data_IF_975426363804
#
_entry.id   IF_975426363804
#
_cell.length_a   1.000
_cell.length_b   1.000
_cell.length_c   1.000
_cell.angle_alpha   90.00
_cell.angle_beta   90.00
_cell.angle_gamma   90.00
#
_symmetry.space_group_name_H-M   'P 1'
#
loop_
_entity.id
_entity.type
_entity.pdbx_description
1 polymer ?
#
# COMPACT_ATOMS: atom_id res chain seq x y z
N UNK A 1 -39.20 -0.83 47.74
CA UNK A 1 -37.98 -1.76 47.01
C UNK A 1 -37.96 -1.15 45.57
N UNK A 2 -37.46 0.17 45.54
CA UNK A 2 -37.51 0.79 43.76
C UNK A 2 -36.02 0.01 43.35
N UNK A 3 -36.27 -0.76 42.48
CA UNK A 3 -35.23 -0.95 41.55
C UNK A 3 -34.58 0.24 40.59
N UNK A 4 -33.64 0.44 40.70
CA UNK A 4 -33.26 1.27 40.02
C UNK A 4 -32.41 0.61 38.53
N UNK A 5 -32.78 0.67 37.22
CA UNK A 5 -32.47 -0.11 36.10
C UNK A 5 -31.42 1.39 35.28
N UNK A 6 -30.04 0.87 35.83
CA UNK A 6 -29.31 1.95 35.01
C UNK A 6 -28.82 1.24 33.50
N UNK A 7 -29.31 1.97 32.92
CA UNK A 7 -29.33 1.93 31.01
C UNK A 7 -28.44 2.96 30.52
N UNK A 8 -27.10 1.73 30.76
CA UNK A 8 -25.63 2.07 30.48
C UNK A 8 -25.75 2.16 28.48
N UNK A 9 -26.31 3.84 28.02
CA UNK A 9 -26.35 3.68 26.29
C UNK A 9 -24.36 3.95 25.81
N UNK A 10 -23.96 2.69 25.23
CA UNK A 10 -22.98 3.16 25.21
C UNK A 10 -23.27 3.60 23.78
N UNK A 11 -22.58 5.10 23.77
CA UNK A 11 -22.78 5.45 22.14
C UNK A 11 -21.42 5.27 21.34
N UNK A 12 -21.45 4.72 20.65
CA UNK A 12 -20.28 4.06 20.23
C UNK A 12 -19.67 5.28 18.90
N UNK A 13 -19.46 6.33 19.64
CA UNK A 13 -18.45 7.03 18.15
C UNK A 13 -17.74 6.75 17.48
N UNK A 14 -18.64 6.73 16.36
CA UNK A 14 -17.69 6.47 14.79
C UNK A 14 -16.97 7.31 14.93
N UNK A 15 -15.39 7.24 14.91
CA UNK A 15 -14.41 8.01 14.60
C UNK A 15 -14.13 8.07 12.94
N UNK A 16 -15.37 9.58 12.37
CA UNK A 16 -15.12 9.91 11.13
C UNK A 16 -12.80 9.90 10.75
N UNK A 17 -13.03 8.93 9.76
CA UNK A 17 -11.57 9.42 8.78
C UNK A 17 -11.94 10.67 8.10
N UNK A 18 -10.76 11.69 8.03
CA UNK A 18 -10.83 12.84 7.28
C UNK A 18 -10.24 12.28 5.97
N UNK A 19 -10.82 12.49 4.85
CA UNK A 19 -10.49 12.31 3.07
C UNK A 19 -10.17 13.70 2.79
N UNK A 20 -9.29 13.39 2.23
CA UNK A 20 -9.03 14.95 1.26
C UNK A 20 -9.05 14.60 0.15
N UNK A 21 -9.24 15.42 -1.14
CA UNK A 21 -9.91 15.16 -2.57
C UNK A 21 -9.36 16.34 -3.14
N UNK A 22 -8.59 16.34 -4.48
CA UNK A 22 -8.04 17.33 -5.36
C UNK A 22 -8.72 17.01 -6.56
N UNK A 23 -9.12 18.01 -7.73
CA UNK A 23 -8.87 17.74 -9.37
C UNK A 23 -7.94 17.79 -9.86
N UNK A 24 -6.64 18.59 -9.40
CA UNK A 24 -5.13 18.22 -10.05
C UNK A 24 -4.73 17.21 -9.88
N UNK A 25 -4.70 16.75 -10.84
CA UNK A 25 -3.35 15.44 -10.68
C UNK A 25 -2.16 15.60 -11.34
N UNK A 26 -1.29 15.98 -10.34
CA UNK A 26 0.45 16.01 -10.43
C UNK A 26 0.81 15.81 -9.37
N UNK A 27 2.64 15.79 -9.18
CA UNK A 27 3.20 15.46 -8.58
C UNK A 27 3.14 15.76 -6.81
N UNK A 28 3.49 17.07 -7.11
CA UNK A 28 3.47 18.05 -6.62
C UNK A 28 2.00 17.96 -5.27
N UNK A 29 0.96 17.99 -5.98
CA UNK A 29 -0.13 17.84 -5.57
C UNK A 29 -0.52 16.80 -4.48
N UNK A 30 0.21 15.42 -4.94
CA UNK A 30 0.26 14.27 -4.46
C UNK A 30 0.91 14.63 -2.82
N UNK A 31 1.83 15.19 -3.07
CA UNK A 31 3.04 15.43 -1.60
C UNK A 31 1.86 16.46 -0.65
N UNK A 32 0.88 17.51 -1.25
CA UNK A 32 0.38 18.64 -1.03
C UNK A 32 -0.49 17.49 0.23
N UNK A 33 -1.32 16.88 -0.58
CA UNK A 33 -2.16 16.05 -0.21
C UNK A 33 -1.74 15.03 1.47
N UNK A 34 -0.09 14.16 0.97
CA UNK A 34 0.00 13.90 1.96
C UNK A 34 0.62 14.80 3.17
N UNK A 35 0.64 15.80 3.09
CA UNK A 35 1.33 16.60 4.30
C UNK A 35 -0.09 17.14 4.71
N UNK A 36 -1.29 16.98 4.25
CA UNK A 36 -2.57 17.57 4.77
C UNK A 36 -3.18 16.17 5.22
N UNK A 37 -2.85 15.04 5.51
CA UNK A 37 -2.99 13.91 6.29
C UNK A 37 -2.48 13.99 7.53
N UNK A 38 -1.31 15.02 7.74
CA UNK A 38 -0.44 14.71 9.28
C UNK A 38 -0.46 13.57 9.78
N UNK A 39 0.25 12.79 8.95
CA UNK A 39 0.57 11.71 9.67
C UNK A 39 1.85 11.89 9.81
N UNK A 40 1.86 11.11 11.30
CA UNK A 40 3.36 10.81 11.43
C UNK A 40 4.11 9.57 10.89
N UNK A 41 4.80 9.82 10.10
CA UNK A 41 5.35 8.52 9.91
C UNK A 41 6.88 8.60 10.00
N UNK A 42 7.05 7.57 10.37
CA UNK A 42 8.49 7.57 11.08
C UNK A 42 9.58 5.96 10.75
N UNK A 43 10.41 6.04 10.79
CA UNK A 43 11.76 4.91 10.73
C UNK A 43 11.44 4.71 9.11
N UNK A 44 11.80 3.66 8.40
CA UNK A 44 11.46 3.55 6.84
C UNK A 44 10.24 3.10 6.54
N UNK A 45 10.39 3.81 5.31
CA UNK A 45 9.08 4.29 4.77
C UNK A 45 9.04 3.81 3.74
N UNK A 46 7.95 2.71 3.69
CA UNK A 46 7.56 1.90 2.03
C UNK A 46 6.46 2.41 1.58
N UNK A 47 6.42 2.61 0.21
CA UNK A 47 5.89 3.38 -0.32
C UNK A 47 5.53 2.00 -1.49
N UNK A 48 4.04 1.48 -0.96
CA UNK A 48 3.53 0.36 -1.87
C UNK A 48 2.81 1.28 -3.09
N UNK A 49 3.38 0.76 -4.19
CA UNK A 49 2.62 0.55 -5.42
C UNK A 49 2.43 -0.80 -6.38
N UNK A 50 1.95 -0.51 -7.62
CA UNK A 50 1.63 -1.49 -8.51
C UNK A 50 2.46 -1.12 -9.96
N UNK A 51 3.72 -2.25 -9.57
CA UNK A 51 4.64 -2.10 -10.91
C UNK A 51 4.38 -2.25 -12.20
N UNK A 52 2.90 -2.13 -12.73
CA UNK A 52 2.81 -2.63 -14.13
C UNK A 52 2.20 -3.48 -14.63
N UNK A 53 1.73 -3.81 -15.64
CA UNK A 53 1.89 -4.94 -16.58
C UNK A 53 2.80 -4.87 -17.52
N UNK A 54 3.60 -6.23 -18.77
CA UNK A 54 4.00 -5.57 -19.79
C UNK A 54 3.50 -5.07 -20.80
N UNK A 55 3.68 -3.90 -21.00
CA UNK A 55 3.43 -2.72 -22.31
C UNK A 55 2.34 -2.18 -21.55
N UNK A 56 1.87 -2.01 -20.18
CA UNK A 56 0.55 -1.86 -19.40
C UNK A 56 0.43 -0.37 -19.70
N UNK A 57 -0.20 0.23 -19.81
CA UNK A 57 -0.21 1.68 -20.32
C UNK A 57 -0.66 2.80 -19.07
N UNK A 58 -1.37 2.23 -18.11
CA UNK A 58 -2.72 3.22 -17.37
C UNK A 58 -2.13 2.46 -15.63
N UNK A 59 -0.75 2.11 -15.01
CA UNK A 59 -0.03 2.34 -14.07
C UNK A 59 0.59 4.16 -13.80
N UNK A 60 0.36 3.80 -12.44
CA UNK A 60 1.18 4.95 -11.76
C UNK A 60 2.96 5.24 -11.94
N UNK A 61 2.98 6.14 -12.90
CA UNK A 61 4.58 5.86 -13.83
C UNK A 61 5.42 6.45 -12.48
N UNK A 62 6.63 5.71 -12.19
CA UNK A 62 7.29 6.01 -11.59
C UNK A 62 8.35 7.22 -11.18
N UNK A 63 8.21 7.80 -12.59
CA UNK A 63 8.91 9.56 -12.49
C UNK A 63 7.43 10.17 -11.90
N UNK A 64 6.11 10.48 -11.91
CA UNK A 64 5.25 10.75 -11.24
C UNK A 64 5.11 10.84 -10.00
N UNK A 65 5.51 9.86 -9.41
CA UNK A 65 5.66 9.54 -8.35
C UNK A 65 7.32 9.73 -7.36
N UNK A 66 7.91 10.15 -8.46
CA UNK A 66 9.43 10.91 -7.80
C UNK A 66 9.62 11.67 -6.96
N UNK A 67 8.40 12.80 -6.87
CA UNK A 67 8.56 13.61 -5.64
C UNK A 67 7.63 13.33 -4.50
N UNK A 68 7.05 12.08 -4.46
CA UNK A 68 6.41 11.79 -2.85
C UNK A 68 7.70 10.85 -2.38
N UNK A 69 8.36 10.24 -3.45
CA UNK A 69 9.35 9.45 -2.73
C UNK A 69 10.64 10.33 -2.40
N UNK A 70 11.06 11.61 -2.58
CA UNK A 70 11.83 12.20 -2.64
C UNK A 70 11.53 12.95 -0.87
N UNK A 71 10.14 13.44 -0.73
CA UNK A 71 9.98 13.68 -0.07
C UNK A 71 9.62 13.15 0.90
N UNK A 72 9.39 11.38 1.15
CA UNK A 72 9.52 10.86 2.24
C UNK A 72 10.68 10.33 2.81
N UNK A 73 11.68 10.12 1.54
CA UNK A 73 13.20 9.03 1.75
C UNK A 73 12.78 7.68 1.95
N UNK A 74 11.56 7.12 0.92
CA UNK A 74 11.14 6.18 0.99
C UNK A 74 11.54 5.26 0.18
N UNK A 75 11.48 3.94 0.40
CA UNK A 75 11.40 3.15 -0.79
C UNK A 75 10.08 2.46 -1.07
N UNK A 76 9.89 2.30 -2.23
CA UNK A 76 9.08 1.68 -3.29
C UNK A 76 9.08 -0.04 -2.53
N UNK A 77 7.94 -0.54 -2.77
CA UNK A 77 7.22 -1.91 -2.27
C UNK A 77 6.14 -2.73 -2.97
N UNK A 78 6.84 -3.83 -3.21
CA UNK A 78 5.77 -4.61 -4.24
C UNK A 78 5.54 -5.89 -3.84
N UNK A 79 4.78 -6.76 -4.11
CA UNK A 79 4.90 -8.24 -4.35
C UNK A 79 4.43 -9.05 -5.53
N UNK A 80 5.26 -10.24 -5.64
CA UNK A 80 4.81 -11.06 -6.49
C UNK A 80 3.49 -11.58 -6.60
N UNK A 81 2.64 -11.45 -8.10
CA UNK A 81 1.46 -11.78 -7.64
C UNK A 81 0.78 -13.66 -7.41
N UNK A 82 0.04 -13.56 -6.98
CA UNK A 82 -0.53 -15.34 -6.94
C UNK A 82 -1.13 -15.77 -7.98
N UNK A 83 -1.27 -15.24 -9.24
CA UNK A 83 -1.68 -15.71 -10.25
C UNK A 83 -0.55 -15.24 -11.46
N UNK A 84 -0.56 -16.74 -12.53
CA UNK A 84 0.03 -16.65 -13.38
C UNK A 84 0.44 -15.81 -14.32
N UNK A 85 1.61 -15.14 -14.10
CA UNK A 85 1.97 -13.77 -14.76
C UNK A 85 3.42 -13.56 -15.06
N UNK A 86 4.12 -12.77 -15.77
CA UNK A 86 5.36 -12.16 -15.58
C UNK A 86 5.96 -11.79 -14.20
N UNK A 87 4.70 -11.46 -13.63
CA UNK A 87 5.37 -10.51 -11.91
C UNK A 87 4.79 -11.96 -10.64
N UNK A 88 4.35 -13.11 -11.23
CA UNK A 88 4.44 -14.66 -10.08
C UNK A 88 5.88 -14.85 -10.15
N UNK A 89 6.86 -14.51 -10.89
CA UNK A 89 8.48 -15.00 -10.10
C UNK A 89 9.22 -13.52 -10.00
N UNK A 90 9.85 -13.85 -8.79
CA UNK A 90 10.68 -12.26 -8.43
C UNK A 90 11.71 -12.36 -9.83
N UNK A 91 12.26 -12.93 -10.71
CA UNK A 91 13.59 -12.65 -11.62
C UNK A 91 12.52 -11.85 -12.76
N UNK A 92 11.57 -12.47 -13.20
CA UNK A 92 10.56 -12.07 -13.84
C UNK A 92 10.23 -10.83 -13.99
N UNK A 93 9.74 -10.78 -12.39
CA UNK A 93 9.37 -9.29 -12.05
C UNK A 93 10.35 -8.43 -11.56
N UNK A 94 11.30 -8.11 -11.51
CA UNK A 94 12.75 -7.53 -11.57
C UNK A 94 13.27 -7.25 -12.51
N UNK A 95 13.21 -8.11 -13.71
CA UNK A 95 12.97 -7.29 -15.08
C UNK A 95 12.15 -6.14 -15.64
N UNK A 96 10.64 -6.87 -15.05
CA UNK A 96 9.65 -5.73 -15.45
C UNK A 96 10.01 -4.25 -14.76
N UNK A 97 10.25 -4.45 -13.10
CA UNK A 97 10.55 -3.21 -12.88
C UNK A 97 11.38 -2.00 -13.61
N UNK A 98 12.47 -3.34 -13.87
CA UNK A 98 13.62 -2.50 -14.75
C UNK A 98 13.07 -1.81 -15.65
N UNK A 99 12.27 -2.66 -16.55
CA UNK A 99 11.84 -1.52 -18.19
C UNK A 99 10.67 -0.99 -17.87
N UNK A 100 10.00 -0.98 -16.47
CA UNK A 100 8.69 -0.12 -16.45
C UNK A 100 9.31 1.15 -15.80
N UNK A 101 10.76 1.10 -15.49
CA UNK A 101 11.64 2.27 -14.75
C UNK A 101 11.57 2.69 -13.65
N UNK A 102 11.06 1.65 -12.95
CA UNK A 102 11.25 1.64 -11.17
C UNK A 102 12.33 2.06 -10.57
N UNK A 103 13.95 1.37 -11.24
CA UNK A 103 14.97 1.21 -10.86
C UNK A 103 15.77 2.85 -11.61
N UNK A 104 14.80 3.58 -12.48
CA UNK A 104 15.86 4.68 -12.65
C UNK A 104 16.18 5.67 -11.39
N UNK A 105 16.95 6.76 -11.61
CA UNK A 105 17.54 7.94 -10.69
C UNK A 105 17.71 6.89 -9.31
N UNK A 106 18.42 5.65 -9.35
CA UNK A 106 18.92 4.82 -8.00
C UNK A 106 17.54 5.33 -7.24
N UNK A 107 16.49 5.04 -7.78
CA UNK A 107 15.09 4.12 -6.97
C UNK A 107 15.40 3.25 -6.70
N UNK A 108 15.20 3.01 -4.94
CA UNK A 108 14.95 1.61 -4.17
C UNK A 108 13.82 0.60 -4.44
N UNK A 109 13.73 0.23 -4.82
CA UNK A 109 12.75 -1.10 -4.94
C UNK A 109 12.40 -2.49 -4.26
N UNK A 110 11.71 -2.51 -3.60
CA UNK A 110 11.53 -4.52 -2.73
C UNK A 110 10.71 -4.81 -3.42
N UNK A 111 10.91 -6.05 -3.76
CA UNK A 111 9.75 -7.31 -3.70
C UNK A 111 9.82 -7.94 -2.20
N UNK A 112 8.96 -7.74 -1.40
CA UNK A 112 8.63 -8.15 -0.31
C UNK A 112 8.48 -9.44 0.35
N UNK A 113 7.63 -10.22 -0.85
CA UNK A 113 7.84 -11.64 -0.87
C UNK A 113 8.93 -12.11 -1.66
N UNK A 114 10.21 -12.31 -2.06
CA UNK A 114 11.13 -12.41 -2.91
C UNK A 114 12.02 -13.99 -2.51
N UNK A 115 11.59 -13.63 -1.02
CA UNK A 115 12.14 -15.23 -0.54
C UNK A 115 10.87 -16.00 -0.12
N UNK A 116 10.53 -16.70 -1.04
CA UNK A 116 9.44 -17.61 -0.64
C UNK A 116 8.83 -19.03 0.60
N UNK A 117 10.31 -18.78 1.21
CA UNK A 117 9.73 -19.31 2.63
C UNK A 117 9.96 -17.99 3.53
N UNK A 118 10.12 -16.71 3.49
CA UNK A 118 10.30 -15.40 4.05
C UNK A 118 8.89 -14.88 4.54
N UNK A 119 8.41 -15.96 4.84
CA UNK A 119 6.50 -14.99 4.82
C UNK A 119 6.45 -14.65 6.18
N UNK A 120 6.03 -13.63 6.63
CA UNK A 120 5.74 -12.90 8.02
C UNK A 120 4.11 -13.14 8.42
N UNK A 121 3.85 -13.34 9.41
CA UNK A 121 2.48 -13.29 10.31
C UNK A 121 2.16 -12.34 10.83
N UNK A 122 0.94 -11.97 10.55
CA UNK A 122 0.18 -11.03 10.87
C UNK A 122 -0.67 -11.58 11.78
N UNK A 123 -0.94 -11.56 12.88
CA UNK A 123 -2.42 -11.71 14.05
C UNK A 123 -3.30 -11.01 13.98
N UNK A 124 -4.39 -11.43 13.52
CA UNK A 124 -5.67 -10.25 13.28
C UNK A 124 -6.37 -9.98 14.63
N UNK A 125 -6.58 -8.87 14.59
CA UNK A 125 -6.60 -7.99 15.97
C UNK A 125 -8.15 -8.12 16.61
N UNK A 126 -9.20 -8.45 16.69
CA UNK A 126 -10.48 -9.22 16.94
C UNK A 126 -10.83 -9.46 15.33
N UNK A 127 -9.93 -11.62 15.12
CA UNK A 127 -10.94 -12.19 13.80
C UNK A 127 -11.97 -12.30 14.08
N UNK A 128 -12.88 -12.38 12.84
CA UNK A 128 -13.96 -13.22 12.38
C UNK A 128 -13.89 -14.56 11.66
N UNK A 129 -13.07 -14.34 10.96
CA UNK A 129 -12.82 -15.87 9.80
C UNK A 129 -11.82 -15.61 10.16
N UNK A 130 -10.59 -15.02 9.32
CA UNK A 130 -8.96 -15.04 9.04
C UNK A 130 -8.24 -14.38 10.54
N UNK A 131 -7.97 -15.23 11.11
CA UNK A 131 -6.73 -15.11 12.27
C UNK A 131 -5.56 -14.83 11.97
N UNK A 132 -4.99 -15.10 11.13
CA UNK A 132 -3.50 -14.86 10.37
C UNK A 132 -3.86 -14.42 9.15
N UNK A 133 -2.95 -13.43 9.14
CA UNK A 133 -2.44 -12.98 7.48
C UNK A 133 -1.03 -12.94 6.88
N UNK A 134 -0.58 -13.78 6.07
CA UNK A 134 0.79 -14.30 5.83
C UNK A 134 1.09 -13.15 4.53
N UNK A 135 2.08 -12.46 5.16
CA UNK A 135 2.46 -10.93 4.19
C UNK A 135 3.93 -11.53 4.15
N UNK A 136 4.52 -10.94 2.77
CA UNK A 136 5.83 -10.97 2.63
C UNK A 136 6.72 -10.48 3.41
N UNK A 137 7.86 -11.35 3.82
CA UNK A 137 8.22 -11.18 4.87
C UNK A 137 9.30 -10.23 4.92
N UNK A 138 9.81 -9.43 4.15
CA UNK A 138 10.38 -7.98 3.86
C UNK A 138 9.54 -6.84 4.38
N UNK A 139 8.44 -6.95 5.07
CA UNK A 139 7.42 -6.18 4.81
C UNK A 139 7.67 -5.41 6.76
N UNK A 140 8.31 -6.87 7.24
CA UNK A 140 9.05 -6.39 8.55
C UNK A 140 9.98 -5.29 9.14
N UNK A 141 10.60 -5.08 7.49
CA UNK A 141 11.95 -4.00 7.51
C UNK A 141 10.94 -2.51 7.49
N UNK A 142 9.96 -2.50 7.53
CA UNK A 142 9.17 -1.07 7.40
C UNK A 142 8.60 -0.65 8.40
N UNK A 143 8.86 0.51 9.11
CA UNK A 143 7.81 1.34 10.29
C UNK A 143 6.66 1.86 9.96
N UNK A 144 6.71 2.49 8.67
CA UNK A 144 5.44 3.30 8.02
C UNK A 144 5.53 2.50 6.92
N UNK A 145 4.12 2.34 6.06
CA UNK A 145 3.79 2.46 5.02
C UNK A 145 2.49 3.52 4.58
N UNK A 146 2.57 4.04 3.11
CA UNK A 146 2.20 4.79 2.42
C UNK A 146 1.63 3.73 1.37
N UNK A 147 0.40 3.65 1.43
CA UNK A 147 -0.58 3.19 -0.55
C UNK A 147 -0.64 4.24 -1.05
N UNK A 148 -0.03 3.87 -2.78
CA UNK A 148 0.14 4.86 -3.75
C UNK A 148 -0.79 4.03 -4.94
N UNK A 149 -1.90 4.31 -4.53
CA UNK A 149 -3.13 3.00 -5.59
C UNK A 149 -3.65 3.69 -6.76
N UNK A 150 -3.62 3.16 -7.85
CA UNK A 150 -4.67 3.99 -9.16
C UNK A 150 -5.51 2.61 -9.02
N UNK A 151 -6.80 3.45 -8.58
CA UNK A 151 -8.47 2.92 -8.36
C UNK A 151 -8.87 2.75 -10.01
N UNK A 152 -9.63 1.48 -9.96
CA UNK A 152 -9.96 1.23 -11.45
C UNK A 152 -11.19 0.36 -10.84
N UNK A 153 -11.82 -0.24 -12.06
CA UNK A 153 -12.97 -1.26 -12.12
C UNK A 153 -12.20 -2.64 -11.96
N UNK A 154 -12.97 -3.64 -11.27
CA UNK A 154 -12.29 -5.27 -10.80
C UNK A 154 -13.58 -6.01 -11.25
N UNK A 155 -13.28 -6.95 -12.33
CA UNK A 155 -14.27 -7.82 -12.29
C UNK A 155 -14.90 -8.78 -11.81
N UNK A 156 -14.27 -9.06 -10.55
CA UNK A 156 -14.38 -10.04 -9.06
C UNK A 156 -14.82 -9.16 -8.18
N UNK A 157 -14.22 -7.52 -8.01
CA UNK A 157 -14.69 -6.96 -6.73
C UNK A 157 -15.44 -5.60 -6.92
N UNK A 158 -15.45 -5.81 -8.20
CA UNK A 158 -16.06 -4.17 -8.66
C UNK A 158 -15.40 -3.17 -8.68
N UNK A 159 -15.13 -2.98 -7.48
CA UNK A 159 -14.43 -1.18 -7.33
C UNK A 159 -12.57 -2.16 -6.29
N UNK A 160 -11.61 -2.00 -7.22
CA UNK A 160 -10.42 -2.46 -6.47
C UNK A 160 -8.79 -1.32 -7.29
N UNK A 161 -8.20 -1.16 -5.23
CA UNK A 161 -7.52 -0.14 -5.45
C UNK A 161 -6.28 -1.45 -5.35
N UNK A 162 -4.75 -1.30 -5.73
CA UNK A 162 -3.92 -2.31 -5.67
C UNK A 162 -2.80 -1.39 -4.66
#
# INVERSE_FOLDING_TARGET
MFHFFFLLLFTQTFQKSDVYFTKEISSSKMVEMLKKLNLNLTGKIGLKIHSGEPNGLYFLKPDFLQEIYDYTNGTFIECNTAYSSVRSNTTTHRKLLNENGWTKNNRKIVIMDENPNDDFILNVKKPQIIKENYVGGRLKEFDSCVVLSHFKGHQMGGLAEL
#
